data_IF_649943283726
#
_entry.id   IF_649943283726
#
_cell.length_a   1.000
_cell.length_b   1.000
_cell.length_c   1.000
_cell.angle_alpha   90.00
_cell.angle_beta   90.00
_cell.angle_gamma   90.00
#
_symmetry.space_group_name_H-M   'P 1'
#
loop_
_entity.id
_entity.type
_entity.pdbx_description
1 polymer ?
#
# COMPACT_ATOMS: atom_id res chain seq x y z
N UNK A 1 -25.29 13.00 0.83
CA UNK A 1 -24.57 12.89 0.64
C UNK A 1 -23.77 11.68 1.24
N UNK A 2 -24.70 10.60 2.16
CA UNK A 2 -24.23 9.81 3.04
C UNK A 2 -23.93 8.61 2.13
N UNK A 3 -24.63 7.99 1.14
CA UNK A 3 -24.30 7.38 0.49
C UNK A 3 -22.95 6.80 -0.16
N UNK A 4 -22.79 8.31 -0.90
CA UNK A 4 -21.91 8.77 -1.70
C UNK A 4 -20.22 7.90 -0.82
N UNK A 5 -20.22 8.84 0.33
CA UNK A 5 -19.31 8.50 1.38
C UNK A 5 -19.08 7.44 1.99
N UNK A 6 -20.33 6.13 2.09
CA UNK A 6 -20.19 5.01 2.45
C UNK A 6 -19.82 4.41 1.36
N UNK A 7 -19.92 4.43 0.38
CA UNK A 7 -19.24 3.59 -0.58
C UNK A 7 -17.77 3.84 -1.16
N UNK A 8 -17.61 5.36 -0.66
CA UNK A 8 -15.96 5.48 -1.04
C UNK A 8 -15.37 4.62 0.18
N UNK A 9 -16.01 5.01 1.55
CA UNK A 9 -15.37 4.26 2.66
C UNK A 9 -14.84 2.80 2.38
N UNK A 10 -16.20 2.05 2.19
CA UNK A 10 -16.25 0.70 1.30
C UNK A 10 -15.34 0.38 0.97
N UNK A 11 -14.67 1.16 -0.22
CA UNK A 11 -13.87 0.63 -1.09
C UNK A 11 -12.85 0.94 -0.65
N UNK A 12 -12.29 1.92 -0.28
CA UNK A 12 -11.23 2.41 0.84
C UNK A 12 -10.84 1.01 1.78
N UNK A 13 -11.40 0.90 2.73
CA UNK A 13 -11.71 -0.28 3.71
C UNK A 13 -11.44 -1.69 2.92
N UNK A 14 -11.94 -2.15 1.87
CA UNK A 14 -11.61 -2.81 1.29
C UNK A 14 -10.15 -2.79 0.62
N UNK A 15 -9.51 -1.85 -0.05
CA UNK A 15 -8.07 -1.80 -0.27
C UNK A 15 -7.53 -2.03 0.43
N UNK A 16 -7.68 -1.20 1.83
CA UNK A 16 -6.45 -1.12 3.10
C UNK A 16 -6.29 -3.27 3.17
N UNK A 17 -7.82 -3.49 3.31
CA UNK A 17 -7.58 -4.95 3.89
C UNK A 17 -6.74 -6.22 2.39
N UNK A 18 -6.70 -5.87 1.35
CA UNK A 18 -6.05 -5.92 0.58
C UNK A 18 -4.60 -5.93 0.52
N UNK A 19 -4.37 -4.51 0.71
CA UNK A 19 -2.96 -4.13 1.32
C UNK A 19 -2.49 -5.10 2.55
N UNK A 20 -2.79 -5.40 3.55
CA UNK A 20 -2.86 -6.31 4.52
C UNK A 20 -2.33 -7.94 4.15
N UNK A 21 -3.51 -8.27 3.29
CA UNK A 21 -3.36 -9.58 2.56
C UNK A 21 -1.90 -9.57 1.77
N UNK A 22 -1.15 -8.42 1.23
CA UNK A 22 -0.47 -8.39 0.67
C UNK A 22 0.65 -9.18 0.98
N UNK A 23 1.25 -8.63 2.40
CA UNK A 23 2.24 -9.03 3.29
C UNK A 23 2.10 -10.67 3.49
N UNK A 24 1.24 -11.42 3.62
CA UNK A 24 1.18 -12.49 3.32
C UNK A 24 2.33 -13.41 2.85
N UNK A 25 2.83 -12.72 1.53
CA UNK A 25 3.63 -13.75 0.74
C UNK A 25 2.65 -14.35 -0.93
N UNK A 26 1.76 -13.84 -0.71
CA UNK A 26 0.94 -15.26 -1.95
C UNK A 26 1.67 -13.93 -3.14
N UNK A 27 1.27 -14.64 -4.46
CA UNK A 27 1.84 -14.09 -6.27
C UNK A 27 0.15 -13.32 -5.46
N UNK A 28 0.93 -12.03 -6.98
CA UNK A 28 -0.47 -11.32 -7.06
C UNK A 28 -1.64 -11.90 -7.72
N UNK A 29 -1.54 -12.79 -8.08
CA UNK A 29 -2.86 -13.68 -9.04
C UNK A 29 -3.42 -14.26 -7.87
N UNK A 30 -2.62 -15.08 -7.09
CA UNK A 30 -3.36 -15.83 -5.91
C UNK A 30 -4.33 -14.84 -5.10
N UNK A 31 -3.14 -13.34 -5.00
CA UNK A 31 -4.00 -12.56 -4.01
C UNK A 31 -5.04 -12.25 -4.27
N UNK A 32 -5.05 -11.45 -5.66
CA UNK A 32 -6.41 -11.06 -6.36
C UNK A 32 -7.64 -11.83 -6.19
N UNK A 33 -7.23 -13.26 -6.66
CA UNK A 33 -8.41 -14.27 -6.37
C UNK A 33 -8.92 -14.71 -5.13
N UNK A 34 -8.44 -14.33 -4.25
CA UNK A 34 -8.10 -14.60 -3.13
C UNK A 34 -9.09 -13.09 -2.37
N UNK A 35 -8.98 -12.49 -2.77
CA UNK A 35 -9.16 -10.89 -2.21
C UNK A 35 -10.99 -10.82 -3.29
N UNK A 36 -11.28 -11.03 -4.41
CA UNK A 36 -12.24 -11.06 -4.99
C UNK A 36 -13.33 -12.50 -4.69
N UNK A 37 -13.05 -13.07 -3.76
CA UNK A 37 -13.85 -14.70 -2.95
C UNK A 37 -14.17 -13.86 -1.80
N UNK A 38 -13.28 -13.24 -0.90
CA UNK A 38 -13.12 -12.50 0.38
C UNK A 38 -14.28 -11.80 0.39
N UNK A 39 -14.18 -10.84 -0.13
CA UNK A 39 -14.84 -9.80 -0.49
C UNK A 39 -16.01 -9.91 -1.51
N UNK A 40 -16.18 -10.92 -2.24
CA UNK A 40 -17.66 -10.60 -3.00
C UNK A 40 -17.61 -10.01 -4.40
N UNK A 41 -16.50 -9.85 -4.51
CA UNK A 41 -16.20 -8.67 -5.91
C UNK A 41 -16.13 -9.22 -7.07
N UNK A 42 -16.23 -8.44 -8.31
CA UNK A 42 -15.73 -9.48 -9.52
C UNK A 42 -14.01 -9.56 -9.49
N UNK A 43 -13.83 -10.32 -10.34
CA UNK A 43 -12.58 -10.42 -10.41
C UNK A 43 -11.61 -9.40 -10.89
N UNK A 44 -12.44 -8.31 -12.14
CA UNK A 44 -12.10 -7.05 -12.34
C UNK A 44 -11.98 -5.97 -11.43
N UNK A 45 -12.77 -5.96 -10.24
CA UNK A 45 -12.63 -5.11 -9.37
C UNK A 45 -11.52 -5.14 -8.44
N UNK A 46 -11.70 -6.55 -8.24
CA UNK A 46 -9.81 -7.06 -7.59
C UNK A 46 -8.79 -6.84 -8.13
N UNK A 47 -8.79 -6.65 -9.18
CA UNK A 47 -7.38 -6.19 -9.91
C UNK A 47 -7.62 -4.71 -9.75
N UNK A 48 -8.40 -4.23 -10.14
CA UNK A 48 -8.28 -2.60 -10.04
C UNK A 48 -7.85 -2.38 -8.04
N UNK A 49 -8.60 -2.75 -7.35
CA UNK A 49 -7.96 -2.96 -6.18
C UNK A 49 -6.92 -2.89 -5.80
N UNK A 50 -5.97 -4.05 -6.64
CA UNK A 50 -4.99 -4.49 -7.04
C UNK A 50 -4.10 -3.16 -7.01
N UNK A 51 -4.59 -2.80 -8.07
CA UNK A 51 -3.35 -1.74 -8.55
C UNK A 51 -3.51 -0.40 -7.80
N UNK A 52 -4.58 -0.28 -6.98
CA UNK A 52 -4.64 0.78 -5.87
C UNK A 52 -3.26 0.79 -5.08
N UNK A 53 -3.52 -0.80 -4.56
CA UNK A 53 -2.40 -1.24 -3.56
C UNK A 53 -1.03 -0.98 -3.88
N UNK A 54 -1.13 -1.35 -4.97
CA UNK A 54 0.73 -1.17 -5.54
C UNK A 54 1.23 0.20 -5.50
N UNK A 55 -0.20 0.83 -5.77
CA UNK A 55 0.24 2.70 -5.77
C UNK A 55 0.62 3.19 -4.15
N UNK A 56 -0.13 2.34 -3.66
CA UNK A 56 0.13 2.21 -2.23
C UNK A 56 1.60 2.42 -1.63
N UNK A 57 1.73 0.98 -2.08
CA UNK A 57 3.09 -0.04 -1.72
C UNK A 57 4.49 1.28 -2.21
N UNK A 58 4.19 1.83 -3.69
CA UNK A 58 5.67 2.38 -4.33
C UNK A 58 5.83 3.67 -3.02
N UNK A 59 4.26 4.30 -2.84
CA UNK A 59 4.29 5.22 -1.86
C UNK A 59 5.16 4.88 -0.97
N UNK A 60 4.71 4.56 -0.22
CA UNK A 60 5.47 4.35 1.18
C UNK A 60 6.75 3.56 1.00
N UNK A 61 6.99 2.58 -0.01
CA UNK A 61 8.70 2.93 -0.56
C UNK A 61 9.32 4.07 -0.46
N UNK A 62 9.31 4.85 -1.14
CA UNK A 62 9.75 6.17 -1.77
C UNK A 62 9.75 6.99 0.01
N UNK A 63 8.72 6.98 0.73
CA UNK A 63 8.53 7.69 2.08
C UNK A 63 9.72 6.87 2.67
N UNK A 64 9.88 5.78 2.76
CA UNK A 64 11.18 4.96 3.20
C UNK A 64 12.22 5.24 2.86
N UNK A 65 12.59 5.22 1.73
CA UNK A 65 13.83 6.05 1.29
C UNK A 65 14.43 7.16 1.52
N UNK A 66 13.68 8.15 0.99
CA UNK A 66 13.80 9.56 1.08
C UNK A 66 14.07 9.82 2.89
N UNK A 67 13.41 9.29 3.75
CA UNK A 67 13.70 8.84 5.28
C UNK A 67 15.25 8.52 5.31
N UNK A 68 15.48 7.21 4.78
CA UNK A 68 16.79 6.78 5.01
C UNK A 68 18.08 7.93 4.69
N UNK A 69 17.43 8.06 3.04
CA UNK A 69 18.78 9.06 2.68
C UNK A 69 18.82 10.56 3.22
N UNK A 70 17.61 10.95 4.11
CA UNK A 70 18.12 11.91 4.93
C UNK A 70 19.22 11.69 6.04
N UNK A 71 18.72 10.85 6.44
CA UNK A 71 19.20 10.00 8.24
C UNK A 71 21.05 9.89 7.88
N UNK A 72 21.04 9.40 6.56
CA UNK A 72 22.56 9.11 6.07
C UNK A 72 23.26 10.65 5.86
N UNK A 73 22.44 11.66 5.43
CA UNK A 73 22.84 12.52 5.57
C UNK A 73 23.70 13.50 6.62
N UNK A 74 21.92 13.49 7.51
CA UNK A 74 22.58 13.79 8.78
C UNK A 74 23.57 13.22 9.70
N UNK A 75 23.70 12.51 9.47
CA UNK A 75 24.95 11.14 10.14
C UNK A 75 26.09 11.64 9.72
N UNK A 76 26.31 11.81 8.13
CA UNK A 76 27.50 12.53 7.34
C UNK A 76 27.86 13.48 8.13
N UNK A 77 27.11 14.93 7.69
CA UNK A 77 27.19 16.14 8.88
C UNK A 77 27.64 16.23 10.18
N UNK A 78 27.27 15.13 10.66
CA UNK A 78 27.96 15.21 12.13
C UNK A 78 29.22 14.40 12.49
N UNK A 79 29.55 13.36 11.71
CA UNK A 79 30.78 12.71 11.59
C UNK A 79 32.02 14.35 11.37
N UNK A 80 31.84 15.00 10.13
CA UNK A 80 32.21 16.14 9.69
C UNK A 80 32.48 17.06 10.67
N UNK A 81 31.82 17.44 11.31
CA UNK A 81 31.66 18.62 12.53
C UNK A 81 32.73 17.60 13.84
N UNK A 82 32.37 16.23 14.00
CA UNK A 82 33.13 15.93 15.43
C UNK A 82 34.46 15.77 14.55
N UNK A 83 35.01 15.47 13.15
CA UNK A 83 36.39 15.83 13.31
C UNK A 83 36.89 16.88 13.38
#
# INVERSE_FOLDING_TARGET
MALTDRTTQAKQDRIRRLYRRQLDGLSARALVYDHAEKEQVSIETAWRDWREVKLLVDEDWQADRDNMLARLQHMRTKLFHQA
#
